data_IF_554527906404
#
_entry.id   IF_554527906404
#
_cell.length_a   1.000
_cell.length_b   1.000
_cell.length_c   1.000
_cell.angle_alpha   90.00
_cell.angle_beta   90.00
_cell.angle_gamma   90.00
#
_symmetry.space_group_name_H-M   'P 1'
#
loop_
_entity.id
_entity.type
_entity.pdbx_description
1 polymer ?
#
# COMPACT_ATOMS: atom_id res chain seq x y z
N UNK A 1 33.74 1.62 -2.54
CA UNK A 1 32.71 0.51 -1.64
C UNK A 1 32.07 1.28 -0.47
N UNK A 2 30.74 1.26 -1.20
CA UNK A 2 29.76 1.86 0.42
C UNK A 2 29.74 0.70 1.20
N UNK A 3 30.14 1.68 2.52
CA UNK A 3 30.55 0.17 4.04
C UNK A 3 28.94 0.63 4.68
N UNK A 4 27.84 -0.08 4.56
CA UNK A 4 26.75 -0.06 5.00
C UNK A 4 26.88 -0.10 6.93
N UNK A 5 27.92 -1.44 7.29
CA UNK A 5 27.96 -1.28 8.58
C UNK A 5 28.39 0.06 9.03
N UNK A 6 29.28 0.61 9.08
CA UNK A 6 30.19 2.01 8.97
C UNK A 6 29.06 2.89 9.08
N UNK A 7 28.04 3.26 8.26
CA UNK A 7 26.92 3.86 8.37
C UNK A 7 26.20 3.78 9.15
N UNK A 8 25.72 2.66 9.37
CA UNK A 8 24.77 2.29 9.99
C UNK A 8 25.38 2.37 11.64
N UNK A 9 26.77 1.87 12.02
CA UNK A 9 26.95 2.47 13.26
C UNK A 9 27.15 4.14 13.60
N UNK A 10 27.11 4.64 12.49
CA UNK A 10 27.10 6.54 12.62
C UNK A 10 25.78 7.02 12.98
N UNK A 11 25.17 6.88 12.10
CA UNK A 11 23.96 7.09 12.64
C UNK A 11 22.86 6.44 13.72
N UNK A 12 23.37 5.44 14.32
CA UNK A 12 22.47 4.82 15.58
C UNK A 12 23.92 5.32 16.43
N UNK A 13 24.88 5.45 15.90
CA UNK A 13 25.68 6.90 17.30
C UNK A 13 24.82 8.37 17.18
N UNK A 14 24.27 8.47 16.42
CA UNK A 14 23.68 9.84 16.44
C UNK A 14 21.89 9.68 17.02
N UNK A 15 21.49 8.66 17.81
CA UNK A 15 20.54 8.60 18.11
C UNK A 15 19.33 8.33 17.21
N UNK A 16 19.95 7.95 15.83
CA UNK A 16 18.36 7.44 14.68
C UNK A 16 17.95 6.56 15.18
N UNK A 17 17.02 5.87 15.08
CA UNK A 17 16.22 4.57 15.37
C UNK A 17 16.40 4.12 14.26
N UNK A 18 16.19 3.00 14.64
CA UNK A 18 16.52 1.63 13.23
C UNK A 18 15.52 1.75 12.24
N UNK A 19 14.39 1.90 12.75
CA UNK A 19 13.74 2.47 11.67
C UNK A 19 13.65 3.62 10.71
N UNK A 20 14.36 4.88 11.14
CA UNK A 20 14.95 6.06 10.29
C UNK A 20 15.93 5.66 9.35
N UNK A 21 16.90 4.99 10.16
CA UNK A 21 18.05 4.56 9.22
C UNK A 21 17.66 3.46 8.17
N UNK A 22 16.75 2.29 8.34
CA UNK A 22 16.28 1.52 7.43
C UNK A 22 15.20 2.66 6.31
N UNK A 23 14.80 2.81 7.04
CA UNK A 23 13.72 4.09 6.03
C UNK A 23 14.78 4.72 4.81
N UNK A 24 15.93 5.60 5.34
CA UNK A 24 16.85 6.33 4.29
C UNK A 24 17.37 5.46 3.98
N UNK A 25 18.15 4.23 3.84
CA UNK A 25 18.75 3.09 3.41
C UNK A 25 17.75 2.76 1.83
N UNK A 26 16.53 2.45 2.42
CA UNK A 26 15.73 1.98 0.85
C UNK A 26 15.25 2.97 0.43
N UNK A 27 15.02 4.02 1.05
CA UNK A 27 14.81 5.61 0.01
C UNK A 27 16.37 5.60 -1.00
N UNK A 28 17.65 5.33 -0.71
CA UNK A 28 18.72 5.45 -1.14
C UNK A 28 19.10 4.11 -2.47
N UNK A 29 18.35 2.95 -1.73
CA UNK A 29 18.12 1.56 -2.80
C UNK A 29 17.05 1.39 -3.69
N UNK A 30 16.11 2.16 -3.23
CA UNK A 30 14.87 2.29 -4.67
C UNK A 30 15.75 3.58 -5.59
N UNK A 31 15.73 4.49 -5.22
CA UNK A 31 16.52 5.82 -5.78
C UNK A 31 17.03 5.32 -7.03
N UNK A 32 18.47 4.43 -5.95
CA UNK A 32 19.56 4.16 -7.18
C UNK A 32 18.82 2.74 -7.76
N UNK A 33 18.09 1.88 -7.36
CA UNK A 33 17.32 1.52 -8.46
C UNK A 33 16.51 1.56 -9.90
N UNK A 34 15.46 2.66 -9.15
CA UNK A 34 15.09 3.22 -10.76
C UNK A 34 15.91 4.34 -11.17
N UNK A 35 17.18 4.63 -10.92
CA UNK A 35 18.14 4.79 -12.31
C UNK A 35 18.23 3.92 -12.84
N UNK A 36 19.12 3.00 -12.47
CA UNK A 36 19.13 1.88 -12.83
C UNK A 36 18.73 1.05 -14.07
N UNK A 37 17.16 0.74 -13.78
CA UNK A 37 16.43 0.57 -14.77
C UNK A 37 16.20 1.73 -15.74
N UNK A 38 16.07 2.85 -15.77
CA UNK A 38 16.23 4.02 -16.76
C UNK A 38 17.37 3.80 -17.51
N UNK A 39 18.65 3.32 -17.14
CA UNK A 39 20.01 3.29 -17.92
C UNK A 39 19.67 1.76 -18.41
N UNK A 40 19.25 0.96 -17.78
CA UNK A 40 19.22 -0.15 -18.98
C UNK A 40 18.18 -0.08 -19.79
N UNK A 41 17.02 0.91 -20.00
CA UNK A 41 16.25 1.12 -20.78
C UNK A 41 16.46 1.88 -22.17
N UNK A 42 17.45 2.96 -21.85
CA UNK A 42 18.04 3.94 -22.42
C UNK A 42 19.20 3.15 -23.42
N UNK A 43 19.94 1.79 -22.48
CA UNK A 43 21.09 1.28 -23.22
C UNK A 43 22.17 1.95 -23.15
N UNK A 44 22.80 3.27 -22.01
CA UNK A 44 23.78 3.78 -21.15
C UNK A 44 23.66 4.27 -20.04
N UNK A 45 24.85 4.44 -19.72
CA UNK A 45 25.01 5.05 -18.58
C UNK A 45 24.55 6.89 -18.44
N UNK A 46 24.28 7.52 -16.97
CA UNK A 46 24.54 8.49 -17.39
C UNK A 46 26.10 9.24 -17.40
N UNK A 47 26.09 10.68 -18.27
CA UNK A 47 27.20 11.03 -18.70
C UNK A 47 27.67 10.67 -19.99
N UNK A 48 27.40 9.15 -20.53
CA UNK A 48 28.00 8.29 -21.41
C UNK A 48 27.93 8.97 -23.04
N UNK A 49 29.28 8.93 -23.66
CA UNK A 49 29.11 9.32 -24.73
C UNK A 49 28.15 8.54 -25.53
N UNK A 50 28.02 6.66 -25.36
CA UNK A 50 27.14 6.33 -25.77
C UNK A 50 25.86 6.73 -25.88
N UNK A 51 25.34 7.55 -25.03
CA UNK A 51 24.12 8.48 -25.15
C UNK A 51 23.92 9.42 -26.49
N UNK A 52 24.75 9.66 -27.17
CA UNK A 52 24.69 11.06 -28.11
C UNK A 52 23.88 10.62 -29.61
N UNK A 53 23.35 11.08 -29.80
CA UNK A 53 22.29 10.49 -31.28
C UNK A 53 21.31 9.17 -31.09
N UNK A 54 20.96 8.84 -29.72
CA UNK A 54 20.31 7.74 -29.75
C UNK A 54 18.97 7.88 -29.87
N UNK A 55 18.18 8.73 -30.12
CA UNK A 55 16.75 9.20 -29.93
C UNK A 55 15.99 9.34 -28.92
N UNK A 56 16.61 9.20 -27.82
CA UNK A 56 15.97 9.81 -26.26
C UNK A 56 17.11 10.09 -25.46
N UNK A 57 16.89 10.36 -24.53
CA UNK A 57 17.62 11.02 -23.13
C UNK A 57 16.57 11.33 -21.87
N UNK A 58 17.36 11.37 -21.06
CA UNK A 58 16.80 11.14 -19.75
C UNK A 58 16.27 12.95 -19.51
N UNK A 59 15.56 12.96 -18.84
CA UNK A 59 14.22 14.28 -19.00
C UNK A 59 13.96 14.38 -17.21
N UNK A 60 15.23 14.65 -16.87
CA UNK A 60 15.08 14.61 -14.78
C UNK A 60 14.07 13.60 -14.43
N UNK A 61 13.44 14.43 -13.20
CA UNK A 61 12.80 13.62 -12.35
C UNK A 61 11.22 14.17 -11.76
N UNK A 62 10.50 13.26 -11.38
CA UNK A 62 9.13 13.72 -10.55
C UNK A 62 9.49 12.91 -8.94
N UNK A 63 8.95 13.91 -8.49
CA UNK A 63 8.58 12.98 -6.75
C UNK A 63 7.67 12.63 -6.77
N UNK A 64 8.25 11.01 -6.07
CA UNK A 64 6.64 10.68 -5.50
C UNK A 64 7.07 9.86 -4.19
N UNK A 65 5.93 10.20 -3.33
CA UNK A 65 6.08 9.80 -1.53
C UNK A 65 5.30 8.09 -2.18
N UNK A 66 6.40 7.43 -1.19
CA UNK A 66 5.74 6.19 -0.89
C UNK A 66 5.67 4.98 0.36
N UNK A 67 4.74 4.97 0.90
CA UNK A 67 4.46 4.40 1.80
C UNK A 67 5.07 3.13 2.50
N UNK A 68 5.68 2.62 3.28
CA UNK A 68 6.71 1.62 3.85
C UNK A 68 6.13 1.46 4.82
N UNK A 69 6.39 0.17 5.33
CA UNK A 69 6.28 -0.15 7.41
C UNK A 69 7.45 0.76 8.21
N UNK A 70 8.69 0.80 7.06
CA UNK A 70 9.94 1.90 7.97
C UNK A 70 9.70 3.23 7.77
N UNK A 71 8.65 3.88 7.21
CA UNK A 71 8.68 5.41 6.44
C UNK A 71 7.94 5.33 5.47
N UNK A 72 7.65 6.73 5.46
CA UNK A 72 7.72 7.71 4.33
C UNK A 72 8.72 7.51 3.20
N UNK A 73 9.03 7.17 1.83
CA UNK A 73 10.11 7.08 1.26
C UNK A 73 9.97 8.47 0.05
N UNK A 74 10.51 9.10 -0.02
CA UNK A 74 10.70 10.74 -1.09
C UNK A 74 11.44 10.36 -2.30
N UNK A 75 10.79 9.35 -3.09
CA UNK A 75 11.56 8.63 -4.42
C UNK A 75 11.21 9.73 -5.40
N UNK A 76 12.81 9.90 -6.20
CA UNK A 76 12.95 10.41 -7.48
C UNK A 76 12.72 9.52 -8.55
N UNK A 77 11.70 9.88 -9.29
CA UNK A 77 11.04 8.81 -10.77
C UNK A 77 11.83 9.47 -11.77
N UNK A 78 12.98 8.99 -12.18
CA UNK A 78 13.44 9.45 -13.58
C UNK A 78 12.64 9.15 -14.62
N UNK A 79 12.88 10.18 -15.85
CA UNK A 79 11.86 10.21 -16.94
C UNK A 79 12.86 10.00 -18.34
N UNK A 80 12.45 9.88 -19.03
CA UNK A 80 12.95 9.83 -20.44
C UNK A 80 12.39 11.11 -20.94
N UNK A 81 13.01 11.53 -22.57
CA UNK A 81 12.12 12.78 -23.21
C UNK A 81 11.28 12.25 -24.30
N UNK A 82 11.13 10.94 -24.59
CA UNK A 82 10.27 10.21 -25.35
C UNK A 82 8.54 10.01 -24.56
N UNK A 83 8.87 9.91 -22.81
CA UNK A 83 7.72 9.37 -22.37
C UNK A 83 7.66 8.16 -22.16
N UNK A 84 7.99 7.13 -23.29
CA UNK A 84 8.11 5.75 -23.06
C UNK A 84 8.49 4.78 -21.88
N UNK A 85 9.52 5.53 -20.82
CA UNK A 85 9.78 5.03 -19.92
C UNK A 85 8.64 4.47 -18.76
N UNK A 86 8.89 3.48 -18.95
CA UNK A 86 7.86 2.95 -17.31
C UNK A 86 8.39 1.80 -16.40
N UNK A 87 8.87 2.51 -15.13
CA UNK A 87 9.68 2.09 -14.39
C UNK A 87 8.55 0.94 -13.54
N UNK A 88 9.72 -0.40 -13.40
CA UNK A 88 8.79 -1.55 -13.10
C UNK A 88 8.80 -1.41 -11.30
N UNK A 89 9.82 -1.13 -10.87
CA UNK A 89 10.16 -1.62 -9.61
C UNK A 89 8.80 -1.02 -8.57
N UNK A 90 8.09 -0.09 -9.15
CA UNK A 90 6.93 0.37 -7.91
C UNK A 90 6.15 -0.29 -9.07
N UNK A 91 4.79 -0.80 -8.34
CA UNK A 91 3.10 -0.48 -8.59
C UNK A 91 2.74 0.15 -9.51
N UNK A 92 2.61 0.36 -10.87
CA UNK A 92 1.98 1.43 -11.14
C UNK A 92 0.79 2.02 -10.33
N UNK A 93 0.77 3.53 -9.75
CA UNK A 93 -0.60 4.01 -8.69
C UNK A 93 -0.50 3.61 -7.57
N UNK A 94 0.16 2.62 -6.96
CA UNK A 94 0.62 2.48 -5.46
C UNK A 94 1.47 3.26 -4.70
N UNK A 95 0.57 4.01 -3.58
CA UNK A 95 0.78 4.49 -2.65
C UNK A 95 1.60 4.45 -1.67
N UNK A 96 1.34 3.07 -1.09
CA UNK A 96 2.11 2.00 0.15
C UNK A 96 2.36 0.31 -0.61
N UNK A 97 3.38 0.04 0.48
CA UNK A 97 3.57 -1.44 0.43
C UNK A 97 2.13 -2.19 0.44
N UNK A 98 2.18 -3.33 -0.85
CA UNK A 98 1.03 -3.98 -0.43
C UNK A 98 0.45 -4.43 1.02
N UNK A 99 1.93 -5.20 1.82
CA UNK A 99 1.73 -5.65 3.01
C UNK A 99 1.11 -4.60 3.77
N UNK A 100 0.82 -2.79 3.74
CA UNK A 100 0.25 -2.56 5.16
C UNK A 100 -1.33 -2.48 4.46
N UNK A 101 -1.31 -2.67 3.31
CA UNK A 101 -2.63 -2.38 2.80
C UNK A 101 -3.62 -3.70 2.79
N UNK A 102 -2.80 -5.10 2.60
CA UNK A 102 -3.08 -6.17 3.43
C UNK A 102 -4.06 -6.29 4.95
N UNK A 103 -2.36 -5.99 5.66
CA UNK A 103 -2.95 -5.83 7.11
C UNK A 103 -4.31 -4.75 7.56
N UNK A 104 -4.27 -4.03 6.95
CA UNK A 104 -5.53 -3.11 6.80
C UNK A 104 -7.21 -3.99 6.65
N UNK A 105 -6.90 -4.40 5.27
CA UNK A 105 -8.06 -5.59 4.75
C UNK A 105 -8.41 -6.50 6.02
N UNK A 106 -7.09 -7.01 6.68
CA UNK A 106 -7.41 -8.44 7.28
C UNK A 106 -7.83 -8.17 9.10
N UNK A 107 -7.72 -6.65 9.32
CA UNK A 107 -7.77 -5.91 10.44
C UNK A 107 -9.36 -5.44 10.11
N UNK A 108 -9.57 -5.57 8.94
CA UNK A 108 -11.27 -4.41 8.73
C UNK A 108 -12.15 -5.83 8.61
N UNK A 109 -11.67 -7.16 7.73
CA UNK A 109 -12.36 -8.11 8.48
C UNK A 109 -12.39 -8.81 9.49
N UNK A 110 -11.51 -8.50 10.31
CA UNK A 110 -12.01 -9.09 11.67
C UNK A 110 -13.05 -8.24 12.77
N UNK A 111 -13.69 -7.50 11.85
CA UNK A 111 -14.50 -6.45 12.72
C UNK A 111 -14.20 -4.90 13.10
N UNK A 112 -12.49 -4.64 13.00
CA UNK A 112 -11.93 -3.42 13.54
C UNK A 112 -12.46 -2.37 12.73
N UNK A 113 -13.09 -0.92 13.32
CA UNK A 113 -13.66 0.08 12.32
C UNK A 113 -12.42 0.76 11.63
N UNK A 114 -12.89 1.54 10.40
CA UNK A 114 -11.62 2.36 9.87
C UNK A 114 -11.00 3.16 10.43
N UNK A 115 -11.81 3.76 11.34
CA UNK A 115 -11.28 4.84 12.39
C UNK A 115 -10.27 4.14 13.38
N UNK A 116 -10.34 3.02 14.39
CA UNK A 116 -9.24 2.27 14.83
C UNK A 116 -8.32 1.38 14.34
N UNK A 117 -8.94 1.17 12.62
CA UNK A 117 -7.54 1.11 12.15
C UNK A 117 -6.72 2.23 11.73
N UNK A 118 -7.21 3.50 11.56
CA UNK A 118 -6.37 4.66 11.10
C UNK A 118 -5.59 4.76 12.50
N UNK A 119 -5.85 4.72 13.43
CA UNK A 119 -5.27 5.21 15.15
C UNK A 119 -4.07 3.80 15.02
N UNK A 120 -4.57 2.78 15.01
CA UNK A 120 -3.67 1.93 14.83
C UNK A 120 -2.02 1.82 14.24
N UNK A 121 -2.60 2.19 12.84
CA UNK A 121 -1.39 2.83 11.33
C UNK A 121 -0.87 4.21 12.33
N UNK A 122 -1.28 4.99 12.52
CA UNK A 122 -0.65 6.29 13.41
C UNK A 122 0.46 5.92 14.62
N UNK A 123 -0.32 5.11 15.16
CA UNK A 123 0.29 4.36 16.77
C UNK A 123 1.61 3.52 16.19
N UNK A 124 1.56 2.51 15.53
CA UNK A 124 2.62 1.55 14.98
C UNK A 124 3.39 1.98 14.36
N UNK A 125 2.91 2.91 13.25
CA UNK A 125 4.12 3.63 11.87
C UNK A 125 4.04 4.63 12.15
N UNK A 126 3.43 5.61 12.58
CA UNK A 126 3.80 7.02 12.74
C UNK A 126 3.35 7.83 11.38
N UNK A 127 1.92 7.39 10.77
CA UNK A 127 1.80 7.62 9.48
C UNK A 127 0.36 7.86 9.78
N UNK A 128 0.18 8.90 9.01
CA UNK A 128 -1.69 9.50 8.94
C UNK A 128 -2.37 8.99 7.98
N UNK A 129 -3.12 7.71 8.12
CA UNK A 129 -3.85 7.34 7.13
C UNK A 129 -5.68 8.03 7.33
N UNK A 130 -5.59 8.54 6.38
CA UNK A 130 -7.14 9.14 6.72
C UNK A 130 -8.52 8.27 6.54
N UNK A 131 -8.97 8.39 6.91
CA UNK A 131 -10.91 7.61 7.21
C UNK A 131 -10.91 7.35 5.24
N UNK A 132 -10.99 8.12 4.54
CA UNK A 132 -10.92 7.86 3.32
C UNK A 132 -9.86 7.05 2.74
N UNK A 133 -9.24 6.63 3.36
CA UNK A 133 -8.15 6.29 2.35
C UNK A 133 -8.16 4.53 3.01
N UNK A 134 -8.21 4.36 4.04
CA UNK A 134 -8.70 3.37 4.74
C UNK A 134 -10.29 2.57 3.93
N UNK A 135 -11.07 3.22 3.76
CA UNK A 135 -12.23 2.72 3.41
C UNK A 135 -12.22 2.28 1.70
N UNK A 136 -11.24 3.56 1.08
CA UNK A 136 -11.01 2.91 -0.26
C UNK A 136 -10.13 1.74 0.03
N UNK A 137 -9.20 1.04 0.60
CA UNK A 137 -8.58 0.10 0.64
C UNK A 137 -9.27 -1.31 1.11
N UNK A 138 -10.12 -0.42 1.57
CA UNK A 138 -11.03 -1.82 2.18
C UNK A 138 -12.34 -2.04 1.36
N UNK A 139 -12.17 -1.68 0.35
CA UNK A 139 -13.48 -1.79 -0.92
C UNK A 139 -12.97 -2.24 -1.90
N UNK A 140 -12.14 -3.79 -1.71
CA UNK A 140 -11.82 -4.73 -2.04
C UNK A 140 -12.59 -6.23 -1.17
N UNK A 141 -12.67 -5.96 -0.02
CA UNK A 141 -13.75 -6.85 1.08
C UNK A 141 -15.13 -6.85 0.30
N UNK A 142 -15.34 -5.52 0.42
CA UNK A 142 -16.96 -5.24 0.04
C UNK A 142 -17.01 -6.15 -1.49
N UNK A 143 -16.48 -6.37 -2.45
CA UNK A 143 -16.39 -7.26 -3.46
C UNK A 143 -16.89 -8.61 -2.94
N UNK A 144 -15.87 -8.94 -2.23
CA UNK A 144 -15.50 -10.27 -1.57
C UNK A 144 -17.31 -10.60 -0.93
N UNK A 145 -17.27 -9.42 -0.33
CA UNK A 145 -18.49 -10.17 0.78
C UNK A 145 -20.05 -9.86 0.05
N UNK A 146 -20.02 -9.18 -1.23
CA UNK A 146 -20.93 -9.46 -2.55
C UNK A 146 -21.04 -10.54 -2.87
N UNK A 147 -20.07 -10.98 -3.40
CA UNK A 147 -19.62 -12.32 -3.81
C UNK A 147 -20.43 -13.42 -2.99
N UNK A 148 -19.63 -13.40 -1.38
CA UNK A 148 -20.41 -14.19 -0.70
C UNK A 148 -22.19 -13.82 -0.67
N UNK A 149 -22.29 -12.78 -0.06
CA UNK A 149 -24.06 -12.64 -0.61
C UNK A 149 -24.75 -13.58 -2.02
N UNK A 150 -24.10 -12.94 -2.64
CA UNK A 150 -24.61 -14.14 -4.44
C UNK A 150 -24.34 -15.42 -4.36
N UNK A 151 -23.38 -15.58 -3.01
CA UNK A 151 -22.96 -17.43 -3.25
C UNK A 151 -24.26 -17.90 -3.99
N UNK A 152 -24.42 -19.16 -5.08
CA UNK A 152 -25.01 -20.33 -4.55
C UNK A 152 -25.65 -20.95 -3.41
N UNK A 153 -26.40 -21.03 -2.60
CA UNK A 153 -26.62 -21.94 -1.51
C UNK A 153 -27.19 -23.35 -1.87
N UNK A 154 -26.74 -24.24 -1.14
CA UNK A 154 -26.77 -25.38 -1.31
C UNK A 154 -29.12 -25.42 -1.37
N UNK A 155 -29.47 -26.82 -2.07
CA UNK A 155 -30.97 -26.48 -2.30
C UNK A 155 -31.47 -27.75 -1.08
N UNK A 156 -30.30 -28.01 -0.10
CA UNK A 156 -30.78 -29.03 0.48
C UNK A 156 -29.67 -28.87 2.27
N UNK A 157 -30.39 -28.70 3.34
CA UNK A 157 -30.13 -28.58 4.79
C UNK A 157 -30.72 -29.41 5.43
N UNK A 158 -29.98 -30.61 6.24
CA UNK A 158 -30.58 -31.51 7.02
C UNK A 158 -30.71 -30.60 8.66
N UNK A 159 -30.46 -29.59 9.07
CA UNK A 159 -30.73 -28.64 10.13
C UNK A 159 -30.58 -27.25 9.58
N UNK A 160 -31.85 -26.56 9.95
CA UNK A 160 -31.71 -25.03 9.67
C UNK A 160 -31.63 -24.27 11.26
N UNK A 161 -30.74 -23.65 11.49
CA UNK A 161 -30.45 -22.53 12.76
C UNK A 161 -31.04 -21.18 12.43
N UNK A 162 -31.93 -20.48 13.03
CA UNK A 162 -32.93 -19.33 13.12
C UNK A 162 -32.30 -18.08 14.27
N UNK A 163 -31.99 -17.34 14.07
CA UNK A 163 -31.76 -16.48 15.34
C UNK A 163 -31.48 -14.83 15.03
N UNK A 164 -32.47 -14.06 15.55
CA UNK A 164 -32.59 -12.79 15.12
C UNK A 164 -32.55 -11.61 16.34
N UNK A 165 -31.48 -10.60 15.84
CA UNK A 165 -31.10 -9.83 16.46
C UNK A 165 -31.82 -8.58 16.01
N UNK A 166 -31.99 -7.40 16.86
CA UNK A 166 -32.36 -6.10 16.60
C UNK A 166 -31.07 -5.16 16.43
N UNK A 167 -31.01 -4.74 15.43
CA UNK A 167 -30.18 -3.24 14.89
C UNK A 167 -30.90 -2.25 14.86
N UNK A 168 -30.01 -0.82 15.22
CA UNK A 168 -30.54 0.65 14.72
C UNK A 168 -30.29 1.19 13.63
N UNK A 169 -30.77 1.09 12.20
CA UNK A 169 -30.81 1.29 11.00
C UNK A 169 -30.86 2.48 10.62
N UNK A 170 -29.86 2.97 10.00
CA UNK A 170 -30.05 4.49 9.72
C UNK A 170 -30.15 5.05 8.43
N UNK A 171 -31.40 5.15 7.71
CA UNK A 171 -31.67 5.35 6.34
C UNK A 171 -32.07 7.08 6.22
N UNK A 172 -33.76 7.32 6.48
CA UNK A 172 -34.19 8.45 6.28
C UNK A 172 -34.47 8.96 7.83
N UNK A 173 -34.58 8.21 8.57
CA UNK A 173 -34.61 7.61 10.15
C UNK A 173 -33.77 6.57 10.87
N UNK A 174 -33.94 6.71 11.98
CA UNK A 174 -33.22 5.52 12.63
C UNK A 174 -34.07 4.79 13.39
N UNK A 175 -34.07 3.47 12.94
CA UNK A 175 -35.34 2.80 13.24
C UNK A 175 -34.61 1.28 13.39
N UNK A 176 -35.38 0.60 14.37
CA UNK A 176 -34.80 -0.72 14.94
C UNK A 176 -35.25 -1.51 13.40
N UNK A 177 -34.38 -2.37 13.04
CA UNK A 177 -35.23 -3.75 12.17
C UNK A 177 -34.20 -5.08 12.74
N UNK A 178 -34.86 -5.71 12.76
CA UNK A 178 -34.28 -6.76 12.92
C UNK A 178 -33.88 -8.01 11.70
N UNK A 179 -32.46 -8.00 12.23
CA UNK A 179 -31.12 -9.16 11.04
C UNK A 179 -31.53 -9.98 11.72
N UNK A 180 -32.00 -10.85 10.41
CA UNK A 180 -32.40 -12.69 10.64
C UNK A 180 -31.08 -13.57 10.03
N UNK A 181 -30.31 -14.42 10.97
CA UNK A 181 -29.33 -15.11 10.87
C UNK A 181 -29.81 -16.60 10.67
N UNK A 182 -29.76 -16.75 9.58
CA UNK A 182 -29.91 -18.50 9.22
C UNK A 182 -28.71 -19.36 8.92
N UNK A 183 -27.88 -19.85 9.46
CA UNK A 183 -27.40 -21.25 9.53
C UNK A 183 -27.82 -22.39 8.96
N UNK A 184 -27.75 -22.92 7.84
CA UNK A 184 -27.82 -24.59 7.13
C UNK A 184 -26.99 -25.35 7.49
N UNK A 185 -26.87 -26.53 7.81
CA UNK A 185 -25.72 -27.63 8.35
C UNK A 185 -26.71 -29.05 7.52
#
# INVERSE_FOLDING_TARGET
MYDFTTELIKNLSNNMSVEEIFCVELEKAFNQLLETELDCFLGYEKYSKDGYNTGDSRNGYYKRSFQTKYGELNLSIPRDRAGEFKQQTLPSHARSDDTLEQMVVLMYSKGVTTREIAELIEKMYGHYYSRQTISNITQTVQEQVSAFHNRAISKRFVVLYCDATYLNVRRDSVEKEALHIIMGI
#
